data_IF_004462168976
#
_entry.id   IF_004462168976
#
_cell.length_a   1.000
_cell.length_b   1.000
_cell.length_c   1.000
_cell.angle_alpha   90.00
_cell.angle_beta   90.00
_cell.angle_gamma   90.00
#
_symmetry.space_group_name_H-M   'P 1'
#
loop_
_entity.id
_entity.type
_entity.pdbx_description
1 polymer ?
#
# COMPACT_ATOMS: atom_id res chain seq x y z
N UNK A 1 -0.50 -4.04 16.75
CA UNK A 1 0.22 -4.80 16.73
C UNK A 1 0.30 -6.39 16.29
N UNK A 2 0.63 -6.75 15.15
CA UNK A 2 0.80 -7.81 14.70
C UNK A 2 1.43 -9.10 15.40
N UNK A 3 1.03 -9.83 15.78
CA UNK A 3 1.61 -11.24 16.04
C UNK A 3 1.30 -12.51 15.06
N UNK A 4 2.28 -12.16 14.58
CA UNK A 4 3.04 -13.29 13.52
C UNK A 4 3.29 -14.68 14.46
N UNK A 5 2.33 -15.54 14.19
CA UNK A 5 1.98 -17.32 14.35
C UNK A 5 1.76 -17.56 13.04
N UNK A 6 2.99 -18.41 12.46
CA UNK A 6 3.02 -19.62 11.60
C UNK A 6 2.05 -19.57 10.73
N UNK A 7 2.55 -18.30 9.56
CA UNK A 7 1.64 -18.09 8.46
C UNK A 7 0.30 -17.73 8.57
N UNK A 8 -0.19 -16.97 9.21
CA UNK A 8 -1.67 -16.47 9.41
C UNK A 8 -0.85 -15.03 9.68
N UNK A 9 -0.94 -14.04 8.59
CA UNK A 9 -1.28 -12.82 9.05
C UNK A 9 -2.33 -12.32 9.11
N UNK A 10 -2.09 -12.18 10.85
CA UNK A 10 -3.10 -10.99 11.56
C UNK A 10 -2.87 -10.22 11.80
N UNK A 11 -3.40 -8.95 10.62
CA UNK A 11 -3.36 -7.64 10.97
C UNK A 11 -4.17 -7.05 12.69
N UNK A 12 -4.29 -6.45 13.19
CA UNK A 12 -4.81 -6.02 14.44
C UNK A 12 -4.61 -4.29 13.97
N UNK A 13 -5.83 -3.54 13.54
CA UNK A 13 -5.96 -2.62 13.40
C UNK A 13 -7.44 -2.20 13.96
N UNK A 14 -7.77 -1.11 14.70
CA UNK A 14 -8.88 -0.77 15.14
C UNK A 14 -10.05 -1.64 15.31
N UNK A 15 -9.90 -2.81 16.40
CA UNK A 15 -10.76 -3.36 16.78
C UNK A 15 -11.06 -4.38 16.12
N UNK A 16 -10.81 -4.42 15.06
CA UNK A 16 -10.41 -5.46 13.97
C UNK A 16 -9.95 -6.79 14.08
N UNK A 17 -10.31 -7.77 14.63
CA UNK A 17 -9.96 -9.46 14.33
C UNK A 17 -9.90 -10.19 13.23
N UNK A 18 -8.73 -10.71 12.80
CA UNK A 18 -8.72 -11.57 11.20
C UNK A 18 -8.27 -12.78 12.10
N UNK A 19 -9.09 -13.67 11.38
CA UNK A 19 -8.41 -15.43 11.65
C UNK A 19 -9.23 -15.94 9.63
N UNK A 20 -8.09 -16.54 9.87
CA UNK A 20 -8.51 -17.84 8.56
C UNK A 20 -8.09 -19.29 9.32
N UNK A 21 -9.36 -19.83 8.54
CA UNK A 21 -9.17 -21.78 8.79
C UNK A 21 -9.78 -22.25 7.84
N UNK A 22 -9.38 -23.01 7.40
CA UNK A 22 -9.83 -24.36 6.61
C UNK A 22 -11.02 -25.24 7.71
N UNK A 23 -12.24 -25.58 7.31
CA UNK A 23 -12.98 -25.94 7.61
C UNK A 23 -12.97 -27.60 6.81
N UNK A 24 -13.26 -28.27 7.39
CA UNK A 24 -13.35 -30.14 6.65
C UNK A 24 -14.53 -30.89 7.08
N UNK A 25 -14.94 -31.80 6.00
CA UNK A 25 -15.62 -32.54 6.43
C UNK A 25 -15.18 -33.31 7.19
N UNK A 26 -16.09 -34.79 7.07
CA UNK A 26 -16.02 -36.17 7.91
C UNK A 26 -15.39 -36.91 7.34
N UNK A 27 -14.80 -36.62 6.17
CA UNK A 27 -13.51 -37.30 5.36
C UNK A 27 -12.03 -36.73 5.20
N UNK A 28 -12.18 -35.65 6.22
CA UNK A 28 -10.83 -34.53 6.35
C UNK A 28 -11.01 -33.69 4.85
N UNK A 29 -11.66 -33.97 3.57
CA UNK A 29 -11.57 -32.85 2.61
C UNK A 29 -11.91 -31.26 3.55
N UNK A 30 -10.81 -30.17 2.59
CA UNK A 30 -10.91 -28.78 3.12
C UNK A 30 -12.48 -28.75 2.33
N UNK A 31 -13.32 -27.73 3.35
CA UNK A 31 -14.95 -27.31 1.96
C UNK A 31 -14.77 -26.81 2.40
N UNK A 32 -14.26 -25.27 3.08
CA UNK A 32 -14.53 -23.56 3.40
C UNK A 32 -12.88 -23.39 3.92
N UNK A 33 -12.58 -22.33 2.97
CA UNK A 33 -11.57 -21.49 3.63
C UNK A 33 -12.02 -19.70 4.03
N UNK A 34 -11.97 -19.89 5.55
CA UNK A 34 -13.20 -19.19 5.88
C UNK A 34 -12.32 -17.52 6.61
N UNK A 35 -12.23 -16.34 6.06
CA UNK A 35 -11.67 -14.82 6.56
C UNK A 35 -12.67 -15.12 7.68
N UNK A 36 -12.35 -14.53 8.91
CA UNK A 36 -13.15 -13.53 9.75
C UNK A 36 -13.24 -12.51 9.56
N UNK A 37 -14.01 -11.15 9.81
CA UNK A 37 -13.83 -10.07 10.35
C UNK A 37 -14.96 -9.50 11.23
N UNK A 38 -14.41 -9.48 12.51
CA UNK A 38 -14.95 -9.16 13.04
C UNK A 38 -14.87 -7.40 13.49
N UNK A 39 -16.04 -7.06 14.36
CA UNK A 39 -16.06 -5.46 14.75
C UNK A 39 -16.80 -5.07 16.35
N UNK A 40 -16.82 -4.72 16.59
CA UNK A 40 -17.00 -4.53 18.08
C UNK A 40 -18.87 -3.40 17.94
N UNK A 41 -18.41 -2.91 17.21
CA UNK A 41 -19.95 -1.87 16.26
C UNK A 41 -20.58 -2.31 15.28
N UNK A 42 -21.65 -1.75 14.99
CA UNK A 42 -22.53 -2.24 13.93
C UNK A 42 -21.39 -2.11 12.50
N UNK A 43 -21.83 -2.97 11.31
CA UNK A 43 -20.80 -2.88 10.02
C UNK A 43 -21.15 -1.61 9.19
N UNK A 44 -22.43 -0.60 9.70
CA UNK A 44 -22.58 0.54 8.55
C UNK A 44 -22.48 1.51 9.07
N UNK A 45 -21.24 1.34 9.99
CA UNK A 45 -20.08 2.42 10.78
C UNK A 45 -18.73 2.01 10.03
N UNK A 46 -18.21 1.23 9.65
CA UNK A 46 -16.90 1.03 9.23
C UNK A 46 -16.63 -0.24 7.35
N UNK A 47 -15.66 -0.34 7.66
CA UNK A 47 -15.79 -1.64 6.83
C UNK A 47 -14.81 -3.07 6.95
N UNK A 48 -15.51 -3.98 6.09
CA UNK A 48 -14.69 -5.57 6.28
C UNK A 48 -13.62 -5.23 5.28
N UNK A 49 -12.13 -4.63 5.59
CA UNK A 49 -11.24 -4.76 4.88
C UNK A 49 -10.30 -6.26 4.29
N UNK A 50 -9.98 -6.24 3.13
CA UNK A 50 -9.29 -7.36 2.72
C UNK A 50 -7.54 -6.77 2.21
N UNK A 51 -6.85 -7.74 3.20
CA UNK A 51 -5.69 -6.73 2.34
C UNK A 51 -5.20 -8.06 1.44
N UNK A 52 -3.88 -6.73 0.89
CA UNK A 52 -3.56 -7.83 -0.38
C UNK A 52 -2.83 -9.53 -0.65
N UNK A 53 -2.97 -10.00 0.48
CA UNK A 53 -2.66 -11.16 0.72
C UNK A 53 -4.25 -12.21 0.73
N UNK A 54 -5.07 -11.74 1.85
CA UNK A 54 -6.74 -11.88 1.83
C UNK A 54 -6.99 -12.17 0.81
N UNK A 55 -6.87 -10.47 -0.46
CA UNK A 55 -7.86 -10.95 -1.58
C UNK A 55 -6.74 -11.84 -2.45
N UNK A 56 -5.81 -11.79 -2.40
CA UNK A 56 -5.25 -13.27 -3.56
C UNK A 56 -5.60 -14.75 -2.96
N UNK A 57 -5.71 -14.84 -1.81
CA UNK A 57 -6.44 -15.89 -1.28
C UNK A 57 -7.70 -15.98 -1.79
N UNK A 58 -8.58 -15.32 -1.64
CA UNK A 58 -9.94 -15.04 -1.74
C UNK A 58 -9.82 -15.29 -3.51
N UNK A 59 -9.46 -14.85 -4.21
CA UNK A 59 -9.35 -15.14 -5.81
C UNK A 59 -9.02 -16.55 -6.00
N UNK A 60 -7.99 -16.87 -5.45
CA UNK A 60 -7.01 -18.32 -5.64
C UNK A 60 -8.33 -19.61 -5.28
N UNK A 61 -8.93 -19.14 -3.69
CA UNK A 61 -9.87 -20.51 -3.22
C UNK A 61 -11.23 -19.91 -3.82
N UNK A 62 -11.70 -18.82 -4.80
CA UNK A 62 -12.94 -18.65 -5.58
C UNK A 62 -14.28 -19.33 -4.60
N UNK A 63 -15.06 -20.23 -4.98
CA UNK A 63 -16.33 -20.52 -4.42
C UNK A 63 -15.78 -21.25 -3.15
N UNK A 64 -14.83 -21.43 -2.81
CA UNK A 64 -14.30 -22.11 -1.15
C UNK A 64 -13.99 -21.34 0.12
N UNK A 65 -13.47 -20.15 -0.83
CA UNK A 65 -13.63 -18.86 -0.22
C UNK A 65 -14.54 -18.56 0.37
N UNK A 66 -14.80 -18.17 2.04
CA UNK A 66 -15.85 -17.44 2.63
C UNK A 66 -14.96 -16.21 3.85
N UNK A 67 -15.88 -15.10 3.12
CA UNK A 67 -15.68 -13.72 4.21
C UNK A 67 -16.98 -13.95 5.09
N UNK A 68 -16.27 -13.90 6.45
CA UNK A 68 -17.75 -13.92 7.35
C UNK A 68 -17.23 -12.80 8.32
N UNK A 69 -18.77 -11.68 8.41
CA UNK A 69 -18.02 -10.29 9.07
C UNK A 69 -19.21 -10.46 10.42
N UNK A 70 -18.63 -10.17 11.49
CA UNK A 70 -19.60 -10.56 12.56
C UNK A 70 -19.47 -8.65 13.12
N UNK A 71 -20.58 -8.77 12.99
CA UNK A 71 -20.74 -7.10 13.54
C UNK A 71 -21.20 -7.23 15.19
N UNK A 72 -21.06 -6.04 16.01
CA UNK A 72 -21.56 -6.45 17.55
C UNK A 72 -20.90 -7.35 18.48
N UNK A 73 -19.70 -7.65 17.99
CA UNK A 73 -18.64 -9.01 18.68
C UNK A 73 -18.98 -9.11 19.93
N UNK A 74 -18.78 -7.78 20.42
CA UNK A 74 -18.67 -7.99 21.94
C UNK A 74 -19.71 -7.95 22.81
N UNK A 75 -21.14 -8.09 22.15
CA UNK A 75 -22.57 -7.96 22.67
C UNK A 75 -23.12 -9.50 22.72
N UNK A 76 -24.50 -9.51 23.00
CA UNK A 76 -24.85 -10.95 23.00
C UNK A 76 -25.98 -10.87 21.53
N UNK A 77 -26.13 -9.35 21.47
CA UNK A 77 -27.00 -9.33 19.77
C UNK A 77 -26.03 -9.01 18.40
N UNK A 78 -24.60 -9.50 18.72
CA UNK A 78 -24.35 -9.94 17.44
C UNK A 78 -24.23 -10.20 16.18
N UNK A 79 -24.38 -9.81 14.78
CA UNK A 79 -24.72 -10.67 13.77
C UNK A 79 -23.37 -10.99 12.96
N UNK A 80 -23.75 -12.47 12.36
CA UNK A 80 -23.00 -12.90 11.42
C UNK A 80 -23.43 -13.17 9.91
N UNK A 81 -23.01 -12.44 9.10
CA UNK A 81 -23.29 -12.20 7.71
C UNK A 81 -21.92 -12.92 6.96
N UNK A 82 -22.07 -13.88 5.77
CA UNK A 82 -21.73 -14.91 5.75
C UNK A 82 -21.41 -14.50 4.31
N UNK A 83 -20.32 -14.52 3.19
CA UNK A 83 -20.21 -14.48 2.08
C UNK A 83 -19.42 -14.91 1.14
N UNK A 84 -20.01 -15.44 0.46
CA UNK A 84 -18.86 -16.77 -0.74
C UNK A 84 -18.87 -16.31 -1.21
N UNK A 85 -17.13 -16.81 -1.98
CA UNK A 85 -16.48 -16.02 -2.92
C UNK A 85 -16.84 -14.14 -3.35
N UNK A 86 -16.58 -13.65 -2.22
CA UNK A 86 -16.30 -11.99 -2.06
C UNK A 86 -15.86 -11.21 -3.21
N UNK A 87 -15.28 -12.08 -3.97
CA UNK A 87 -13.95 -11.26 -4.86
C UNK A 87 -14.82 -11.62 -6.23
N UNK A 88 -15.73 -12.53 -6.49
CA UNK A 88 -16.17 -12.71 -7.65
C UNK A 88 -17.65 -11.95 -7.71
N UNK A 89 -17.91 -12.20 -6.13
CA UNK A 89 -19.05 -10.87 -6.05
C UNK A 89 -19.10 -9.71 -5.85
N UNK A 90 -18.49 -8.92 -5.86
CA UNK A 90 -17.52 -7.60 -5.97
C UNK A 90 -17.45 -6.75 -7.20
N UNK A 91 -18.93 -5.76 -6.82
CA UNK A 91 -19.48 -4.80 -7.71
C UNK A 91 -18.90 -3.78 -7.88
N UNK A 92 -18.42 -2.83 -6.82
CA UNK A 92 -17.36 -1.50 -6.54
C UNK A 92 -16.23 -2.30 -5.50
N UNK A 93 -15.35 -0.70 -5.58
CA UNK A 93 -14.20 -0.95 -5.10
C UNK A 93 -14.22 0.56 -4.35
N UNK A 94 -13.51 0.27 -3.03
CA UNK A 94 -13.60 1.56 -2.22
C UNK A 94 -12.01 2.43 -2.23
N UNK A 95 -11.56 2.99 -2.31
CA UNK A 95 -10.17 4.30 -2.20
C UNK A 95 -10.07 5.09 -1.06
N UNK A 96 -9.49 4.43 -0.16
CA UNK A 96 -8.86 5.31 1.50
C UNK A 96 -7.98 6.23 0.99
N UNK A 97 -7.52 7.00 1.96
CA UNK A 97 -6.50 8.14 1.73
C UNK A 97 -5.47 7.23 1.79
N UNK A 98 -4.97 5.95 2.43
CA UNK A 98 -4.08 5.46 2.13
C UNK A 98 -3.24 4.77 0.65
N UNK A 99 -4.12 5.10 -0.81
CA UNK A 99 -4.00 5.14 -1.91
C UNK A 99 -3.30 5.43 -2.28
N UNK A 100 -3.16 7.45 -1.50
CA UNK A 100 -2.33 8.43 -2.33
C UNK A 100 -1.25 7.91 -2.44
N UNK A 101 -0.13 7.24 -1.68
CA UNK A 101 1.10 7.01 -1.50
C UNK A 101 1.58 6.13 -2.95
N UNK A 102 0.32 5.96 -3.78
CA UNK A 102 0.37 4.84 -4.87
C UNK A 102 0.12 6.04 -5.94
N UNK A 103 -0.16 6.94 -6.24
CA UNK A 103 -0.71 7.80 -7.11
C UNK A 103 0.67 8.69 -7.50
N UNK A 104 1.06 8.96 -9.05
CA UNK A 104 1.98 9.29 -9.44
C UNK A 104 1.84 11.16 -8.96
N UNK A 105 3.35 11.46 -9.10
CA UNK A 105 3.64 12.63 -8.69
C UNK A 105 3.77 13.83 -10.06
N UNK A 106 2.86 14.93 -10.07
CA UNK A 106 2.64 15.84 -10.66
C UNK A 106 4.36 17.01 -10.96
N UNK A 107 5.14 16.41 -10.46
CA UNK A 107 6.57 17.25 -10.76
C UNK A 107 6.69 17.16 -12.19
N UNK A 108 7.02 18.80 -12.27
CA UNK A 108 7.82 18.74 -13.76
C UNK A 108 9.09 18.15 -13.14
N UNK A 109 9.80 17.19 -14.36
CA UNK A 109 10.74 16.91 -14.27
C UNK A 109 12.21 18.31 -14.81
N UNK A 110 12.28 18.43 -14.07
CA UNK A 110 13.89 19.77 -13.90
C UNK A 110 14.85 19.09 -15.00
N UNK A 111 14.75 19.82 -15.87
CA UNK A 111 15.62 19.90 -17.00
C UNK A 111 16.86 20.32 -16.74
N UNK A 112 18.01 19.83 -16.40
CA UNK A 112 19.24 20.02 -15.96
C UNK A 112 19.71 21.50 -16.69
N UNK A 113 20.11 22.81 -16.70
CA UNK A 113 20.38 23.41 -17.40
C UNK A 113 21.44 22.89 -18.38
N UNK A 114 21.01 22.87 -20.14
CA UNK A 114 22.33 22.87 -20.50
C UNK A 114 23.25 23.80 -20.65
N UNK A 115 24.64 23.58 -19.94
CA UNK A 115 25.39 24.76 -20.27
C UNK A 115 25.39 25.49 -21.57
N UNK A 116 25.52 26.71 -21.16
CA UNK A 116 25.61 27.60 -22.73
C UNK A 116 26.67 27.71 -22.95
N UNK A 117 27.01 26.86 -24.47
CA UNK A 117 28.48 27.24 -24.99
C UNK A 117 28.89 28.56 -24.89
N UNK A 118 29.20 29.48 -24.32
CA UNK A 118 30.24 30.32 -24.33
C UNK A 118 31.02 30.64 -25.57
N UNK A 119 30.28 31.63 -26.24
CA UNK A 119 30.96 32.47 -27.72
C UNK A 119 31.66 32.58 -26.80
N UNK A 120 33.09 32.42 -27.29
CA UNK A 120 34.43 33.33 -26.68
C UNK A 120 34.23 33.77 -27.76
N UNK A 121 34.42 35.27 -27.74
CA UNK A 121 34.97 36.11 -28.68
C UNK A 121 36.37 36.29 -28.39
N UNK A 122 37.31 35.26 -29.35
CA UNK A 122 38.62 35.48 -29.03
C UNK A 122 39.18 36.48 -29.93
N UNK A 123 39.61 37.86 -29.64
CA UNK A 123 39.89 39.06 -30.34
C UNK A 123 41.45 39.33 -29.64
N UNK A 124 42.75 38.71 -30.42
CA UNK A 124 43.77 39.11 -30.18
C UNK A 124 43.71 39.99 -31.57
N UNK A 125 44.81 41.41 -31.48
CA UNK A 125 45.55 41.61 -30.09
C UNK A 125 46.27 43.09 -30.61
N UNK A 126 47.09 43.37 -29.65
CA UNK A 126 47.80 44.73 -29.08
C UNK A 126 48.73 44.67 -28.11
N UNK A 127 50.17 43.99 -28.76
CA UNK A 127 51.07 44.67 -28.02
C UNK A 127 51.55 45.89 -27.72
N UNK A 128 52.23 46.39 -27.01
CA UNK A 128 52.93 47.58 -26.43
C UNK A 128 51.86 48.37 -25.19
N UNK A 129 52.87 48.44 -23.84
CA UNK A 129 53.81 48.64 -23.35
C UNK A 129 53.98 48.25 -21.90
N UNK A 130 55.31 47.40 -22.11
CA UNK A 130 56.40 48.20 -20.83
C UNK A 130 55.87 48.98 -19.56
N UNK A 131 56.41 48.80 -18.54
CA UNK A 131 57.73 48.70 -18.18
C UNK A 131 57.36 48.85 -16.54
N UNK A 132 58.56 48.02 -15.29
CA UNK A 132 58.96 48.76 -13.91
C UNK A 132 57.98 48.43 -12.88
N UNK A 133 58.34 47.81 -12.33
CA UNK A 133 58.77 47.50 -11.10
C UNK A 133 58.16 46.12 -9.97
N UNK A 134 59.81 45.36 -9.91
CA UNK A 134 60.30 44.94 -8.65
C UNK A 134 59.72 45.12 -7.15
N UNK A 135 60.64 44.29 -5.87
CA UNK A 135 59.44 42.93 -5.50
C UNK A 135 60.08 42.91 -3.95
N UNK A 136 59.99 41.98 -3.26
CA UNK A 136 60.59 41.70 -2.31
C UNK A 136 59.36 41.54 -0.74
N UNK A 137 58.70 40.18 -0.05
CA UNK A 137 59.45 40.05 1.14
C UNK A 137 59.87 40.56 2.37
N UNK A 138 59.00 39.95 2.84
CA UNK A 138 59.34 39.73 4.38
C UNK A 138 58.51 38.95 5.02
#
# INVERSE_FOLDING_TARGET
MAINKGGQNSVITDGQFSVVTPTRDSDGRVVRYIEVKSMSGPWTDTYAVLSRPQFEAARKFGEAFWLYVVERAQTDDFRIHRIQNPIGRANHFMFDDGWRVTAESDEPMVEEPEEENGKGDFKQPGLSEMDRGTPAAG
#
